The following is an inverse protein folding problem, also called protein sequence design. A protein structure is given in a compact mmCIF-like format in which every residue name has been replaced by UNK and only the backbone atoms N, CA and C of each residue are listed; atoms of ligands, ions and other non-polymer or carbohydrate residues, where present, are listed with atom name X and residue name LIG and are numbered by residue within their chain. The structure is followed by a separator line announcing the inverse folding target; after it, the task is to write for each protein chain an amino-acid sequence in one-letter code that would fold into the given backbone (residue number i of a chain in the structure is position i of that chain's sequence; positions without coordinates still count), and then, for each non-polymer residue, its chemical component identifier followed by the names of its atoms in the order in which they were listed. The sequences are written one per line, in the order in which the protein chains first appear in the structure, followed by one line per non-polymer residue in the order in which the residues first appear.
data_IF_629651798737
#
_entry.id   IF_629651798737
#
_cell.length_a   1.000
_cell.length_b   1.000
_cell.length_c   1.000
_cell.angle_alpha   90.00
_cell.angle_beta   90.00
_cell.angle_gamma   90.00
#
_symmetry.space_group_name_H-M   'P 1'
#
loop_
_entity.id
_entity.type
_entity.pdbx_description
1 polymer ?
#
# COMPACT_ATOMS: atom_id res chain seq x y z
N UNK A 1 15.10 -6.21 -2.05
CA UNK A 1 15.43 -4.81 -1.22
C UNK A 1 15.39 -4.20 -2.87
N UNK A 2 15.43 -3.20 -2.76
CA UNK A 2 15.59 -2.66 -4.54
C UNK A 2 17.24 -2.17 -4.60
N UNK A 3 17.64 -1.98 -5.28
CA UNK A 3 19.07 -2.58 -5.19
C UNK A 3 19.53 -0.95 -4.70
N UNK A 4 19.21 0.25 -5.10
CA UNK A 4 19.63 1.64 -4.79
C UNK A 4 19.31 1.71 -3.05
N UNK A 5 18.23 1.05 -2.40
CA UNK A 5 18.98 1.18 -0.87
C UNK A 5 19.70 0.12 -0.09
N UNK A 6 19.79 -0.96 -1.01
CA UNK A 6 21.18 -1.68 -0.33
C UNK A 6 22.57 -0.90 -0.84
N UNK A 7 22.60 -0.45 -1.93
CA UNK A 7 24.20 0.39 -2.54
C UNK A 7 24.20 1.37 -0.90
N UNK A 8 22.84 2.33 -1.27
CA UNK A 8 22.87 3.33 0.10
C UNK A 8 23.45 2.74 1.58
N UNK A 9 22.91 1.61 1.75
CA UNK A 9 23.24 1.15 3.34
C UNK A 9 24.42 0.50 3.44
N UNK A 10 25.00 0.35 2.03
CA UNK A 10 26.09 0.13 2.24
C UNK A 10 27.57 1.16 2.49
N UNK A 11 27.17 2.33 1.97
CA UNK A 11 27.67 3.39 1.82
C UNK A 11 27.70 4.40 3.04
N UNK A 12 26.37 4.34 3.35
CA UNK A 12 26.39 5.19 4.74
C UNK A 12 26.04 4.48 6.20
N UNK A 13 26.07 3.39 6.00
CA UNK A 13 25.86 2.46 7.31
C UNK A 13 24.39 2.45 8.18
N UNK A 14 24.09 3.63 7.76
CA UNK A 14 22.08 4.03 8.22
C UNK A 14 21.63 5.21 7.46
N UNK A 15 20.59 4.87 7.15
CA UNK A 15 19.33 5.14 6.42
C UNK A 15 18.37 5.78 6.99
N UNK A 16 18.00 6.92 6.94
CA UNK A 16 16.52 7.89 7.19
C UNK A 16 15.67 7.36 6.92
N UNK A 17 14.47 7.26 7.33
CA UNK A 17 12.91 6.10 6.96
C UNK A 17 13.17 7.06 5.53
N UNK A 18 12.63 8.69 5.58
CA UNK A 18 12.58 9.63 4.42
C UNK A 18 13.22 9.39 3.22
N UNK A 19 14.70 8.35 3.27
CA UNK A 19 15.67 8.13 1.93
C UNK A 19 15.57 7.19 1.81
N UNK A 20 14.87 5.77 2.75
CA UNK A 20 14.65 4.45 2.23
C UNK A 20 13.26 4.61 1.40
N UNK A 21 12.33 5.28 2.10
CA UNK A 21 10.90 5.62 1.43
C UNK A 21 10.78 6.41 0.19
N UNK A 22 10.81 7.91 0.25
CA UNK A 22 10.96 8.73 -0.95
C UNK A 22 11.53 7.80 -2.47
N UNK A 23 11.23 8.74 -3.40
CA UNK A 23 11.52 7.86 -4.86
C UNK A 23 13.07 8.68 -4.88
N UNK A 24 13.10 9.70 -4.32
CA UNK A 24 14.42 10.66 -4.37
C UNK A 24 14.99 10.64 -2.89
N UNK A 25 16.48 10.42 -2.38
CA UNK A 25 16.54 10.27 -1.11
C UNK A 25 17.12 11.79 -1.01
N UNK A 26 17.06 12.43 0.33
CA UNK A 26 17.41 13.91 0.51
C UNK A 26 18.30 13.96 1.55
N UNK A 27 19.28 14.93 1.24
CA UNK A 27 20.48 15.74 2.00
C UNK A 27 20.44 17.08 2.63
N UNK A 28 19.55 16.87 3.39
CA UNK A 28 19.14 18.03 4.01
C UNK A 28 18.96 19.31 3.01
N UNK A 29 18.19 20.46 3.70
CA UNK A 29 18.62 21.51 3.17
C UNK A 29 20.35 22.70 3.50
N UNK A 30 20.47 22.91 2.20
CA UNK A 30 21.78 23.67 2.87
C UNK A 30 22.69 22.74 2.21
N UNK A 31 22.96 21.66 2.03
CA UNK A 31 24.03 20.91 1.51
C UNK A 31 24.66 20.79 -0.10
N UNK A 32 25.68 20.83 -0.19
CA UNK A 32 26.35 20.94 -1.70
C UNK A 32 25.64 19.41 -2.31
N UNK A 33 25.16 18.96 -2.41
CA UNK A 33 24.93 17.42 -3.35
C UNK A 33 24.52 17.52 -4.10
N UNK A 34 25.26 16.41 -5.33
CA UNK A 34 24.91 16.07 -6.86
C UNK A 34 23.34 15.84 -6.49
N UNK A 35 22.52 15.80 -6.33
CA UNK A 35 21.01 15.68 -5.71
C UNK A 35 20.43 16.35 -5.04
N UNK A 36 20.88 18.09 -4.90
CA UNK A 36 20.35 19.25 -4.43
C UNK A 36 19.54 19.84 -5.30
N UNK A 37 19.17 19.66 -6.61
CA UNK A 37 18.08 20.03 -7.00
C UNK A 37 16.66 19.51 -6.96
N UNK A 38 16.77 18.48 -6.15
CA UNK A 38 15.76 18.00 -6.10
C UNK A 38 15.21 17.85 -4.31
N UNK A 39 16.01 19.05 -3.70
CA UNK A 39 15.74 18.84 -2.38
C UNK A 39 14.49 19.49 -1.98
N UNK A 40 14.11 20.15 -2.54
CA UNK A 40 12.51 20.86 -2.38
C UNK A 40 11.22 19.54 -1.96
N UNK A 41 10.83 19.54 -0.78
CA UNK A 41 10.03 18.48 -0.47
C UNK A 41 8.40 18.49 -1.31
N UNK A 42 7.92 19.41 -2.22
CA UNK A 42 7.09 19.16 -3.13
C UNK A 42 7.59 18.49 -4.42
N UNK A 43 8.76 18.83 -4.62
CA UNK A 43 8.90 17.91 -5.76
C UNK A 43 9.32 16.28 -5.60
N UNK A 44 9.83 16.22 -4.54
CA UNK A 44 10.05 14.68 -3.72
C UNK A 44 8.58 14.26 -3.41
N UNK A 45 7.30 14.90 -3.33
CA UNK A 45 6.00 14.36 -3.57
C UNK A 45 5.84 13.81 -4.63
N UNK A 46 5.92 14.70 -5.46
CA UNK A 46 5.13 14.52 -7.17
C UNK A 46 6.25 13.40 -7.35
N UNK A 47 7.74 13.27 -7.35
CA UNK A 47 7.95 12.31 -7.73
C UNK A 47 7.93 10.94 -7.31
N UNK A 48 7.86 10.85 -5.93
CA UNK A 48 7.52 9.31 -5.05
C UNK A 48 5.64 9.62 -5.65
N UNK A 49 4.80 9.99 -5.88
CA UNK A 49 3.58 9.67 -6.14
C UNK A 49 3.39 9.40 -7.72
N UNK A 50 4.06 10.05 -8.40
CA UNK A 50 4.65 9.58 -10.48
C UNK A 50 5.20 7.94 -9.86
N UNK A 51 6.30 8.32 -9.24
CA UNK A 51 7.08 6.43 -9.29
C UNK A 51 5.68 5.55 -8.69
N UNK A 52 5.04 5.21 -7.98
CA UNK A 52 3.67 4.76 -7.41
C UNK A 52 2.51 4.54 -8.26
N UNK A 53 2.31 5.68 -9.31
CA UNK A 53 1.78 6.04 -10.62
C UNK A 53 1.85 5.14 -11.44
N UNK A 54 3.06 4.61 -11.93
CA UNK A 54 3.39 3.76 -13.11
C UNK A 54 3.94 2.82 -12.56
N UNK A 55 5.01 2.60 -11.83
CA UNK A 55 5.96 1.45 -11.32
C UNK A 55 4.97 0.49 -10.04
N UNK A 56 3.87 1.09 -9.35
CA UNK A 56 3.14 0.64 -8.46
C UNK A 56 3.89 0.73 -7.30
N UNK A 57 3.13 0.16 -6.04
CA UNK A 57 3.82 -0.35 -4.51
C UNK A 57 4.95 -0.98 -5.00
N UNK A 58 5.96 -0.19 -4.03
CA UNK A 58 7.33 -1.87 -3.91
C UNK A 58 6.65 -2.57 -2.81
N UNK A 59 7.16 -3.93 -2.90
CA UNK A 59 6.80 -5.06 -1.89
C UNK A 59 7.02 -4.58 -0.79
N UNK A 60 8.09 -4.07 -0.35
CA UNK A 60 8.51 -3.98 0.69
C UNK A 60 7.74 -2.56 1.79
N UNK A 61 7.46 -1.97 0.83
CA UNK A 61 6.39 -1.16 1.44
C UNK A 61 4.82 -1.24 1.33
N UNK A 62 4.11 -1.94 0.65
CA UNK A 62 3.24 -3.09 0.46
C UNK A 62 3.25 -3.91 1.82
N UNK A 63 4.12 -4.46 2.01
CA UNK A 63 4.23 -5.51 3.70
C UNK A 63 3.89 -4.55 5.04
N UNK A 64 4.90 -2.96 4.81
CA UNK A 64 4.46 -2.17 5.71
C UNK A 64 3.26 -1.47 6.07
N UNK A 65 2.66 -1.57 4.85
CA UNK A 65 1.00 -0.97 4.82
C UNK A 65 0.38 -2.31 5.35
N UNK A 66 0.74 -3.13 5.24
CA UNK A 66 -0.25 -4.64 5.73
C UNK A 66 0.11 -4.65 7.39
N UNK A 67 1.14 -4.53 7.86
CA UNK A 67 1.47 -4.38 8.76
C UNK A 67 0.99 -3.18 9.66
N UNK A 68 0.86 -2.21 9.20
CA UNK A 68 0.37 -0.88 9.97
C UNK A 68 -1.27 -1.43 9.89
N UNK A 69 -1.80 -1.85 8.96
CA UNK A 69 -3.32 -2.11 9.04
C UNK A 69 -3.70 -2.96 9.81
N UNK A 70 -2.75 -4.06 10.38
CA UNK A 70 -3.15 -4.98 11.01
C UNK A 70 -3.38 -4.34 12.30
N UNK A 71 -1.97 -3.93 12.57
CA UNK A 71 -2.27 -3.13 14.32
C UNK A 71 -3.08 -1.88 13.92
N UNK A 72 -4.04 -1.14 12.83
CA UNK A 72 -4.85 -0.65 13.70
C UNK A 72 -6.10 -1.57 13.38
N UNK A 73 -6.34 -2.62 13.17
CA UNK A 73 -7.40 -3.49 13.61
C UNK A 73 -7.23 -4.20 14.86
N UNK A 74 -5.88 -4.19 15.54
CA UNK A 74 -5.64 -4.92 16.77
C UNK A 74 -6.12 -3.85 17.54
N UNK A 75 -5.94 -2.27 17.67
CA UNK A 75 -6.33 -1.66 18.68
C UNK A 75 -7.37 -0.79 18.21
N UNK A 76 -8.50 -1.35 17.33
CA UNK A 76 -10.02 -1.05 17.23
C UNK A 76 -10.34 -2.05 18.13
N UNK A 77 -11.55 -1.33 18.84
CA UNK A 77 -12.92 -2.16 19.32
C UNK A 77 -14.08 -2.66 18.56
N UNK A 78 -14.25 -3.95 18.77
CA UNK A 78 -15.57 -4.04 18.45
C UNK A 78 -15.41 -5.28 17.35
N UNK A 79 -16.65 -5.26 16.96
CA UNK A 79 -16.85 -6.66 15.81
C UNK A 79 -15.70 -6.52 14.76
N UNK A 80 -15.18 -7.62 14.14
CA UNK A 80 -14.32 -7.48 13.02
C UNK A 80 -14.60 -6.42 11.37
N UNK A 81 -15.86 -6.98 11.16
CA UNK A 81 -16.18 -6.34 9.60
C UNK A 81 -16.78 -4.88 9.95
N UNK A 82 -16.87 -4.47 11.18
CA UNK A 82 -17.41 -3.02 12.17
C UNK A 82 -15.83 -2.24 12.17
N UNK A 83 -14.58 -2.81 12.41
CA UNK A 83 -13.53 -2.21 12.52
C UNK A 83 -13.24 -1.25 11.10
N UNK A 84 -12.71 0.13 10.87
CA UNK A 84 -12.41 0.97 10.18
C UNK A 84 -11.15 -0.14 9.01
N UNK A 85 -10.06 -0.46 9.79
CA UNK A 85 -9.07 -0.97 9.12
C UNK A 85 -9.63 -2.30 8.05
N UNK A 86 -10.44 -3.32 8.93
CA UNK A 86 -11.04 -4.41 8.14
C UNK A 86 -11.67 -3.86 6.92
N UNK A 87 -12.69 -2.69 6.84
CA UNK A 87 -13.33 -1.74 5.89
C UNK A 87 -12.37 -1.13 5.05
N UNK A 88 -11.53 -0.55 5.38
CA UNK A 88 -10.28 -0.30 4.12
C UNK A 88 -9.55 -1.35 3.73
N UNK A 89 -9.33 -2.38 4.37
CA UNK A 89 -8.85 -3.69 3.37
C UNK A 89 -10.12 -4.17 2.65
N UNK A 90 -11.29 -4.61 2.50
CA UNK A 90 -12.25 -4.70 1.86
C UNK A 90 -12.20 -4.11 0.58
N UNK A 91 -11.97 -2.44 0.84
CA UNK A 91 -12.15 -1.58 -0.27
C UNK A 91 -10.88 -1.74 -0.79
N UNK A 92 -9.54 -1.80 -0.38
CA UNK A 92 -8.47 -1.99 -1.64
C UNK A 92 -8.94 -3.25 -2.17
N UNK A 93 -9.37 -4.46 -1.59
CA UNK A 93 -9.37 -5.26 -2.12
C UNK A 93 -10.27 -5.38 -3.60
N UNK A 94 -11.45 -4.77 -3.00
CA UNK A 94 -12.43 -4.34 -3.94
C UNK A 94 -11.95 -3.09 -5.23
N UNK A 95 -11.43 -2.32 -5.00
CA UNK A 95 -10.52 -1.43 -6.05
C UNK A 95 -9.42 -2.05 -7.04
N UNK A 96 -8.90 -2.99 -6.30
CA UNK A 96 -8.33 -3.94 -6.99
C UNK A 96 -8.87 -5.03 -7.86
N UNK A 97 -9.94 -5.03 -7.60
CA UNK A 97 -11.39 -5.90 -8.69
C UNK A 97 -11.14 -7.33 -7.80
N UNK A 98 -10.84 -7.76 -6.90
CA UNK A 98 -11.08 -8.82 -6.10
C UNK A 98 -12.23 -8.74 -5.12
N UNK A 99 -12.79 -9.80 -4.65
CA UNK A 99 -13.67 -9.82 -3.35
C UNK A 99 -13.31 -10.71 -1.92
N UNK A 100 -13.53 -10.16 -0.94
CA UNK A 100 -13.04 -10.70 0.11
C UNK A 100 -14.24 -11.60 0.94
N UNK A 101 -14.02 -13.22 1.05
CA UNK A 101 -14.55 -13.69 1.35
C UNK A 101 -15.17 -13.52 2.72
N UNK A 102 -16.61 -14.25 2.50
CA UNK A 102 -17.70 -13.92 3.98
C UNK A 102 -18.48 -12.15 3.94
N UNK A 103 -17.66 -11.34 2.50
CA UNK A 103 -18.71 -10.10 2.90
C UNK A 103 -19.87 -10.55 1.60
N UNK A 104 -21.04 -10.15 2.28
CA UNK A 104 -22.19 -9.93 1.17
C UNK A 104 -22.10 -9.00 0.24
N UNK A 105 -21.38 -8.90 -0.83
CA UNK A 105 -21.27 -7.36 -1.89
C UNK A 105 -22.08 -6.46 -1.71
N UNK A 106 -21.99 -4.79 -2.30
CA UNK A 106 -20.84 -3.85 -2.01
C UNK A 106 -21.31 -3.34 -0.65
N UNK A 107 -20.83 -2.18 -0.01
CA UNK A 107 -20.59 -0.84 0.50
C UNK A 107 -21.09 0.36 -0.72
N UNK A 108 -22.67 0.62 -0.85
CA UNK A 108 -22.88 1.69 -1.50
C UNK A 108 -21.96 2.64 -1.63
N UNK A 109 -20.94 2.80 -2.89
CA UNK A 109 -20.38 4.09 -2.69
C UNK A 109 -21.40 4.97 -4.06
N UNK A 110 -21.96 5.69 -3.25
CA UNK A 110 -23.11 6.50 -4.10
C UNK A 110 -22.76 7.66 -5.12
N UNK A 111 -22.16 6.60 -6.14
CA UNK A 111 -22.13 6.99 -7.96
C UNK A 111 -22.80 5.96 -8.15
N UNK A 112 -24.28 6.48 -8.90
CA UNK A 112 -24.99 5.74 -9.47
C UNK A 112 -24.33 6.05 -11.32
N UNK A 113 -23.88 5.63 -12.14
CA UNK A 113 -23.50 5.32 -13.38
C UNK A 113 -24.43 4.41 -13.36
N UNK A 114 -25.29 4.51 -13.46
CA UNK A 114 -26.68 3.70 -14.96
C UNK A 114 -25.93 3.61 -16.45
N UNK A 115 -25.05 2.41 -16.31
CA UNK A 115 -24.58 2.19 -17.79
C UNK A 115 -23.77 0.79 -17.66
N UNK A 116 -24.25 0.05 -17.98
CA UNK A 116 -23.38 -1.47 -18.49
C UNK A 116 -23.93 -2.76 -17.43
N UNK A 117 -25.03 -2.99 -17.98
CA UNK A 117 -24.99 -4.50 -17.51
C UNK A 117 -24.21 -5.84 -17.95
N UNK A 118 -22.84 -5.82 -16.66
CA UNK A 118 -21.84 -6.37 -16.65
C UNK A 118 -22.32 -8.17 -16.73
N UNK A 119 -21.98 -8.79 -17.71
CA UNK A 119 -21.77 -10.30 -17.25
C UNK A 119 -21.37 -10.52 -16.15
N UNK A 120 -21.71 -12.01 -15.62
CA UNK A 120 -21.47 -12.73 -14.74
C UNK A 120 -20.09 -13.05 -14.84
N UNK A 121 -18.99 -12.28 -14.22
CA UNK A 121 -17.78 -12.68 -14.77
C UNK A 121 -17.50 -14.15 -14.10
N UNK A 122 -16.76 -14.70 -14.60
CA UNK A 122 -16.22 -16.30 -14.24
C UNK A 122 -15.58 -16.01 -12.73
N UNK A 123 -16.06 -16.63 -12.01
CA UNK A 123 -15.54 -16.81 -10.33
C UNK A 123 -13.89 -17.26 -10.78
N UNK A 124 -12.90 -16.35 -10.81
CA UNK A 124 -11.55 -16.72 -11.04
C UNK A 124 -10.73 -17.64 -9.78
N UNK A 125 -10.21 -18.10 -9.92
CA UNK A 125 -9.33 -18.52 -8.42
C UNK A 125 -9.04 -17.39 -7.08
N UNK A 126 -8.58 -16.25 -7.93
CA UNK A 126 -8.29 -14.86 -7.51
C UNK A 126 -9.30 -13.97 -6.84
N UNK A 127 -10.66 -14.87 -7.01
CA UNK A 127 -11.71 -13.61 -6.51
C UNK A 127 -12.39 -13.90 -5.14
N UNK A 128 -11.11 -14.81 -4.13
CA UNK A 128 -11.73 -14.64 -2.83
C UNK A 128 -10.61 -14.72 -2.30
N UNK A 129 -10.27 -13.48 -2.02
CA UNK A 129 -9.22 -13.25 -0.74
C UNK A 129 -9.85 -13.14 0.80
N UNK A 130 -8.65 -13.77 1.72
CA UNK A 130 -8.77 -13.90 3.00
C UNK A 130 -9.52 -12.73 3.95
N UNK A 131 -9.88 -12.32 4.83
CA UNK A 131 -10.33 -11.35 5.69
C UNK A 131 -9.33 -11.14 6.84
N UNK A 132 -8.95 -9.64 6.74
CA UNK A 132 -7.63 -9.43 7.27
C UNK A 132 -7.24 -9.83 8.95
N UNK A 133 -8.63 -10.40 9.36
CA UNK A 133 -8.45 -11.19 10.35
C UNK A 133 -7.07 -12.46 10.70
N UNK A 134 -7.84 -13.09 9.79
CA UNK A 134 -7.07 -14.46 9.08
C UNK A 134 -5.81 -14.42 8.54
N UNK A 135 -5.03 -13.37 8.05
CA UNK A 135 -3.64 -13.07 7.52
C UNK A 135 -3.05 -13.40 8.47
N UNK A 136 -1.98 -14.45 8.18
CA UNK A 136 -1.07 -14.90 9.57
C UNK A 136 0.05 -13.40 8.82
N UNK A 137 0.59 -12.90 9.89
CA UNK A 137 1.56 -12.04 9.40
C UNK A 137 3.32 -12.69 9.93
N UNK A 138 3.27 -13.90 9.65
CA UNK A 138 4.40 -14.55 9.98
C UNK A 138 4.80 -15.64 9.02
N UNK A 139 3.75 -15.80 8.01
CA UNK A 139 3.96 -16.24 6.41
C UNK A 139 4.59 -15.59 5.13
N UNK A 140 5.75 -15.74 4.73
CA UNK A 140 5.81 -14.70 3.62
C UNK A 140 5.01 -15.00 2.44
N UNK A 141 4.37 -16.28 2.23
CA UNK A 141 3.47 -15.89 1.02
C UNK A 141 2.34 -15.37 1.00
N UNK A 142 1.45 -14.93 2.27
CA UNK A 142 0.56 -14.19 2.51
C UNK A 142 1.17 -12.55 2.25
N UNK A 143 2.27 -12.20 2.15
CA UNK A 143 2.59 -10.84 2.85
C UNK A 143 3.40 -10.52 1.31
#
# INVERSE_FOLDING_TARGET
MPEDIARLMHSEGHLSKSRRLLSVPFVGKDVPSRQSEWSHPDCRIGLSALAYRYEGLRMMDFVQVMKNLCDMMDMEQGPFLNRKACRLWIRFVHLAGGRVRGVKTPLKDGAKDKDGAGSPRQEGEFDSIWPLELVDRRDPEQM
#
